data_IF_175156040455
#
_entry.id   IF_175156040455
#
_cell.length_a   1.000
_cell.length_b   1.000
_cell.length_c   1.000
_cell.angle_alpha   90.00
_cell.angle_beta   90.00
_cell.angle_gamma   90.00
#
_symmetry.space_group_name_H-M   'P 1'
#
loop_
_entity.id
_entity.type
_entity.pdbx_description
1 polymer ?
#
# COMPACT_ATOMS: atom_id res chain seq x y z
N UNK A 1 2.18 16.52 2.74
CA UNK A 1 2.99 15.76 1.24
C UNK A 1 4.21 16.21 0.78
N UNK A 2 5.34 15.90 1.30
CA UNK A 2 6.63 16.89 0.74
C UNK A 2 7.09 17.70 -0.13
N UNK A 3 7.81 18.55 0.01
CA UNK A 3 7.69 19.25 -1.60
C UNK A 3 8.35 18.08 -2.98
N UNK A 4 9.31 17.66 -2.11
CA UNK A 4 9.87 16.67 -3.67
C UNK A 4 8.70 15.95 -4.12
N UNK A 5 7.67 15.36 -3.56
CA UNK A 5 6.92 14.67 -3.87
C UNK A 5 5.59 15.69 -4.50
N UNK A 6 5.31 16.63 -4.19
CA UNK A 6 4.58 17.68 -4.80
C UNK A 6 5.43 17.98 -6.13
N UNK A 7 6.45 18.30 -6.52
CA UNK A 7 7.00 18.42 -7.35
C UNK A 7 6.95 17.58 -8.52
N UNK A 8 7.21 16.36 -8.24
CA UNK A 8 7.27 15.60 -9.04
C UNK A 8 5.62 14.80 -9.38
N UNK A 9 4.69 14.91 -8.50
CA UNK A 9 3.25 14.68 -9.10
C UNK A 9 3.22 15.49 -9.82
N UNK A 10 3.14 17.44 -9.70
CA UNK A 10 2.62 18.07 -10.88
C UNK A 10 3.69 17.90 -12.11
N UNK A 11 4.87 17.78 -12.21
CA UNK A 11 6.11 17.38 -13.23
C UNK A 11 5.32 16.31 -13.75
N UNK A 12 4.67 15.28 -12.87
CA UNK A 12 4.76 13.89 -14.32
C UNK A 12 3.30 14.32 -15.13
N UNK A 13 2.26 15.16 -14.34
CA UNK A 13 0.94 15.53 -14.83
C UNK A 13 1.05 16.50 -16.06
N UNK A 14 2.02 17.39 -15.78
CA UNK A 14 2.62 18.44 -16.83
C UNK A 14 3.15 17.60 -18.08
N UNK A 15 4.18 16.82 -18.18
CA UNK A 15 4.06 15.52 -19.01
C UNK A 15 3.07 15.21 -19.99
N UNK A 16 1.99 14.62 -18.72
CA UNK A 16 1.11 14.24 -19.92
C UNK A 16 0.06 15.08 -20.86
N UNK A 17 0.03 16.25 -20.33
CA UNK A 17 -0.79 17.51 -21.32
C UNK A 17 -2.36 17.36 -20.55
N UNK A 18 -2.30 16.24 -19.45
CA UNK A 18 -3.50 16.39 -18.84
C UNK A 18 -3.80 16.98 -17.60
N UNK A 19 -4.89 17.73 -17.28
CA UNK A 19 -5.39 18.41 -15.88
C UNK A 19 -5.18 17.05 -14.98
N UNK A 20 -4.38 18.01 -13.74
CA UNK A 20 -3.92 17.12 -12.63
C UNK A 20 -5.03 16.66 -11.87
N UNK A 21 -5.16 15.08 -11.25
CA UNK A 21 -6.28 15.05 -10.16
C UNK A 21 -5.93 15.86 -8.43
N UNK A 22 -7.24 16.33 -8.38
CA UNK A 22 -7.39 16.97 -7.18
C UNK A 22 -7.06 16.22 -5.89
N UNK A 23 -7.07 15.22 -5.38
CA UNK A 23 -6.03 14.52 -4.71
C UNK A 23 -4.81 13.89 -4.99
N UNK A 24 -4.25 13.09 -4.30
CA UNK A 24 -3.19 12.73 -4.00
C UNK A 24 -2.99 12.30 -2.46
N UNK A 25 -2.04 11.32 -2.36
CA UNK A 25 -1.28 10.94 -1.14
C UNK A 25 0.21 10.40 -1.51
N UNK A 26 1.16 10.66 -0.20
CA UNK A 26 2.27 10.23 -0.52
C UNK A 26 2.50 9.59 1.19
N UNK A 27 2.81 8.50 0.28
CA UNK A 27 3.49 7.71 1.79
C UNK A 27 4.25 6.26 1.14
N UNK A 28 5.08 5.69 2.32
CA UNK A 28 5.88 4.80 2.02
C UNK A 28 5.57 3.36 2.49
N UNK A 29 5.92 2.48 2.16
CA UNK A 29 5.25 0.96 2.75
C UNK A 29 5.77 0.43 4.05
N UNK A 30 5.43 -0.41 5.13
CA UNK A 30 5.76 -0.40 6.36
C UNK A 30 7.26 -0.72 6.31
N UNK A 31 7.19 -1.99 6.69
CA UNK A 31 8.31 -2.70 7.33
C UNK A 31 9.63 -2.07 6.42
N UNK A 32 9.65 -2.65 5.65
CA UNK A 32 11.03 -1.99 4.49
C UNK A 32 10.85 -1.00 3.50
N UNK A 33 10.53 0.15 3.56
CA UNK A 33 10.51 1.00 2.77
C UNK A 33 11.07 0.87 1.10
N UNK A 34 12.66 1.15 1.48
CA UNK A 34 13.04 0.84 0.15
C UNK A 34 12.84 -0.54 -0.42
N UNK A 35 12.69 -1.64 0.09
CA UNK A 35 12.88 -2.76 -0.59
C UNK A 35 11.37 -3.03 -1.13
N UNK A 36 10.53 -2.78 -0.40
CA UNK A 36 9.38 -2.64 -1.28
C UNK A 36 8.57 -1.78 -1.87
N UNK A 37 9.48 -0.41 -1.96
CA UNK A 37 9.59 0.58 -2.91
C UNK A 37 9.95 -0.20 -4.38
N UNK A 38 10.91 -0.77 -4.31
CA UNK A 38 11.64 -1.80 -5.25
C UNK A 38 10.59 -2.83 -5.84
N UNK A 39 10.09 -3.63 -5.09
CA UNK A 39 9.36 -4.12 -5.80
C UNK A 39 7.97 -3.82 -6.95
N UNK A 40 7.39 -2.71 -6.06
CA UNK A 40 6.52 -1.85 -7.07
C UNK A 40 7.28 -1.14 -8.05
N UNK A 41 8.31 -1.05 -8.13
CA UNK A 41 8.88 -0.81 -9.49
C UNK A 41 9.22 -1.32 -10.45
N UNK A 42 9.53 -2.77 -9.76
CA UNK A 42 9.85 -4.12 -10.85
C UNK A 42 8.70 -4.41 -10.94
N UNK A 43 7.36 -4.21 -10.75
CA UNK A 43 6.36 -4.49 -11.03
C UNK A 43 5.60 -6.45 -9.88
N UNK A 44 6.80 -6.56 -9.27
CA UNK A 44 6.59 -7.58 -8.81
C UNK A 44 5.71 -8.20 -7.66
N UNK A 45 5.26 -6.13 -6.80
CA UNK A 45 4.49 -6.02 -5.87
C UNK A 45 3.26 -5.51 -6.39
N UNK A 46 2.03 -6.07 -6.31
CA UNK A 46 0.95 -4.68 -7.39
C UNK A 46 -0.60 -5.17 -6.60
N UNK A 47 -0.30 -5.61 -4.80
CA UNK A 47 -1.26 -5.03 -3.99
C UNK A 47 -0.50 -5.04 -3.09
N UNK A 48 -1.84 -4.44 -2.16
CA UNK A 48 -1.16 -4.17 -0.33
C UNK A 48 -2.19 -4.67 0.64
N UNK A 49 -2.28 -5.21 1.75
CA UNK A 49 -3.42 -4.90 2.84
C UNK A 49 -2.98 -3.84 3.83
N UNK A 50 -4.09 -3.74 4.36
CA UNK A 50 -3.90 -2.98 5.28
C UNK A 50 -5.57 -3.25 6.67
N UNK A 51 -5.35 -3.08 7.93
CA UNK A 51 -6.05 -3.53 8.64
C UNK A 51 -6.95 -2.44 8.59
N UNK A 52 -8.56 -3.06 8.90
CA UNK A 52 -9.39 -1.94 8.95
C UNK A 52 -9.38 -1.27 10.20
N UNK A 53 -9.24 -1.74 11.49
CA UNK A 53 -9.12 -1.01 12.54
C UNK A 53 -8.37 0.00 12.59
N UNK A 54 -7.38 0.16 11.91
CA UNK A 54 -6.47 1.20 11.69
C UNK A 54 -7.37 2.68 11.25
N UNK A 55 -8.11 1.93 9.98
CA UNK A 55 -8.33 3.42 9.64
C UNK A 55 -9.82 3.68 10.12
N UNK A 56 -10.37 3.03 11.08
CA UNK A 56 -11.30 3.40 12.60
C UNK A 56 -10.47 4.26 13.55
N UNK A 57 -9.32 3.35 13.90
CA UNK A 57 -9.46 4.10 15.10
C UNK A 57 -8.20 5.40 14.76
N UNK A 58 -7.61 5.87 13.06
CA UNK A 58 -7.35 7.22 12.69
C UNK A 58 -8.49 8.22 11.85
N UNK A 59 -9.88 7.77 11.99
CA UNK A 59 -10.81 8.37 11.37
C UNK A 59 -10.79 8.57 10.00
N UNK A 60 -9.84 7.54 9.00
CA UNK A 60 -9.39 7.94 8.17
C UNK A 60 -10.52 7.14 7.30
N UNK A 61 -10.82 7.91 5.81
CA UNK A 61 -11.43 6.98 4.56
C UNK A 61 -10.31 6.02 4.47
N UNK A 62 -11.58 4.83 3.56
CA UNK A 62 -10.93 3.62 2.92
C UNK A 62 -10.44 4.08 1.91
N UNK A 63 -9.33 3.18 1.16
CA UNK A 63 -9.23 3.34 -0.29
C UNK A 63 -10.08 3.45 -1.12
N UNK A 64 -10.39 4.22 -2.26
CA UNK A 64 -11.23 3.99 -3.36
C UNK A 64 -10.77 3.74 -4.67
N UNK A 65 -11.32 2.88 -5.23
CA UNK A 65 -10.81 2.60 -6.83
C UNK A 65 -10.58 3.88 -7.82
N UNK A 66 -9.71 4.13 -8.05
CA UNK A 66 -9.23 5.00 -8.86
C UNK A 66 -8.03 5.85 -8.19
N UNK A 67 -7.99 6.13 -6.94
CA UNK A 67 -7.41 6.59 -6.06
C UNK A 67 -5.83 6.51 -6.43
N UNK A 68 -5.03 7.68 -6.14
CA UNK A 68 -3.59 7.81 -7.01
C UNK A 68 -2.52 7.99 -5.89
N UNK A 69 -1.54 7.14 -5.71
CA UNK A 69 -0.52 7.62 -4.52
C UNK A 69 0.96 7.80 -4.87
N UNK A 70 1.91 8.66 -4.55
CA UNK A 70 2.70 8.70 -4.94
C UNK A 70 4.16 7.86 -3.45
N UNK A 71 4.56 6.76 -3.88
CA UNK A 71 5.49 6.19 -3.11
C UNK A 71 6.76 6.65 -2.65
N UNK A 72 6.92 6.72 -1.26
CA UNK A 72 8.34 6.97 -1.05
C UNK A 72 9.27 5.78 -0.68
N UNK A 73 10.18 6.28 -0.66
CA UNK A 73 11.42 5.61 -0.20
C UNK A 73 11.75 5.61 1.31
N UNK A 74 12.55 4.77 1.90
CA UNK A 74 12.83 4.69 3.54
C UNK A 74 13.46 6.19 3.87
N UNK A 75 13.20 7.34 2.67
CA UNK A 75 14.14 8.88 3.06
C UNK A 75 13.19 9.71 2.65
N UNK A 76 11.95 9.28 2.90
CA UNK A 76 10.90 9.86 2.00
C UNK A 76 10.82 10.84 0.96
N UNK A 77 11.71 9.73 0.15
CA UNK A 77 12.10 10.43 -1.56
C UNK A 77 11.00 10.02 -2.29
N UNK A 78 10.17 10.84 -3.62
CA UNK A 78 9.47 9.74 -4.38
C UNK A 78 9.55 8.66 -5.59
N UNK A 79 9.35 7.82 -5.46
CA UNK A 79 10.16 7.07 -6.23
C UNK A 79 9.23 6.37 -7.40
N UNK A 80 7.44 6.46 -7.10
CA UNK A 80 6.74 6.22 -8.18
C UNK A 80 5.68 6.53 -7.68
N UNK A 81 4.44 6.35 -9.17
CA UNK A 81 3.44 6.55 -9.02
C UNK A 81 2.66 5.43 -8.80
N UNK A 82 1.44 5.20 -8.64
CA UNK A 82 0.64 4.01 -8.41
C UNK A 82 -0.83 4.48 -8.32
N UNK A 83 -1.37 3.70 -9.13
CA UNK A 83 -3.51 3.46 -9.14
C UNK A 83 -3.81 2.46 -8.80
N UNK A 84 -5.09 2.82 -7.55
CA UNK A 84 -5.87 1.76 -6.71
C UNK A 84 -6.78 1.18 -7.91
N UNK A 85 -7.07 0.28 -8.28
CA UNK A 85 -7.84 -0.73 -9.29
C UNK A 85 -9.03 -1.48 -8.39
N UNK A 86 -8.84 -1.92 -7.52
CA UNK A 86 -9.21 -2.90 -7.30
C UNK A 86 -9.17 -2.75 -5.49
N UNK A 87 -10.83 -2.49 -4.55
CA UNK A 87 -10.71 -2.65 -3.44
C UNK A 87 -11.53 -3.90 -2.58
N UNK A 88 -10.95 -4.24 -1.86
CA UNK A 88 -12.01 -5.20 -1.13
C UNK A 88 -11.95 -5.34 0.64
N UNK A 89 -12.91 -5.73 0.63
CA UNK A 89 -12.67 -5.92 2.63
C UNK A 89 -12.60 -7.45 3.09
N UNK A 90 -12.14 -8.15 3.51
CA UNK A 90 -12.05 -9.67 3.60
C UNK A 90 -11.46 -10.24 5.16
N UNK A 91 -12.32 -11.07 5.80
CA UNK A 91 -11.35 -11.43 7.05
C UNK A 91 -10.11 -11.85 6.34
N UNK A 92 -8.76 -11.75 7.24
CA UNK A 92 -7.59 -12.29 7.20
C UNK A 92 -7.15 -14.00 6.90
N UNK A 93 -8.44 -14.51 7.25
CA UNK A 93 -8.29 -16.15 7.35
C UNK A 93 -8.91 -17.04 5.68
N UNK A 94 -9.55 -15.53 4.94
CA UNK A 94 -10.09 -15.69 3.71
C UNK A 94 -9.22 -14.68 2.49
N UNK A 95 -8.16 -14.15 2.91
CA UNK A 95 -7.78 -13.46 1.48
C UNK A 95 -6.22 -14.82 0.97
N UNK A 96 -6.92 -14.80 -0.22
CA UNK A 96 -6.81 -16.25 -0.99
C UNK A 96 -4.68 -16.17 -1.34
N UNK A 97 -4.51 -17.22 -1.56
CA UNK A 97 -2.87 -17.24 -2.05
C UNK A 97 -2.46 -16.92 -3.31
N UNK A 98 -3.35 -16.31 -4.09
CA UNK A 98 -2.90 -15.34 -5.56
C UNK A 98 -2.54 -14.06 -4.88
N UNK A 99 -3.10 -13.55 -3.57
CA UNK A 99 -3.58 -12.14 -3.54
C UNK A 99 -1.52 -11.76 -2.68
N UNK A 100 -1.12 -13.09 -1.92
CA UNK A 100 0.12 -13.20 -1.14
C UNK A 100 0.77 -12.82 -2.30
N UNK A 101 1.18 -14.30 -3.31
CA UNK A 101 1.89 -13.67 -4.45
C UNK A 101 1.78 -12.40 -5.07
N UNK A 102 0.48 -11.54 -5.04
CA UNK A 102 0.68 -10.26 -5.81
C UNK A 102 1.00 -9.33 -5.09
N UNK A 103 1.31 -9.62 -3.88
CA UNK A 103 2.37 -8.61 -2.69
C UNK A 103 3.47 -8.55 -2.96
N UNK A 104 3.94 -9.93 -2.92
CA UNK A 104 5.26 -10.03 -3.89
C UNK A 104 6.36 -10.23 -2.75
N UNK A 105 5.76 -10.49 -1.30
CA UNK A 105 6.96 -10.09 -0.81
C UNK A 105 7.64 -11.77 -0.39
N UNK A 106 8.90 -11.64 -0.14
CA UNK A 106 9.58 -12.77 0.82
C UNK A 106 9.63 -13.71 -0.66
N UNK A 107 9.01 -15.13 -0.35
CA UNK A 107 9.23 -16.09 -1.09
C UNK A 107 7.69 -16.11 -2.02
N UNK A 108 7.14 -15.05 -1.96
CA UNK A 108 5.66 -15.18 -2.67
C UNK A 108 4.98 -16.63 -1.82
N UNK A 109 4.87 -16.88 -1.30
CA UNK A 109 3.99 -18.10 -0.46
C UNK A 109 3.02 -17.78 0.65
N UNK A 110 1.96 -17.90 0.53
CA UNK A 110 0.96 -17.58 1.21
C UNK A 110 1.40 -17.84 2.99
N UNK A 111 2.04 -18.98 3.46
CA UNK A 111 2.54 -19.05 4.17
C UNK A 111 3.62 -17.95 4.58
N UNK A 112 4.51 -17.12 3.88
CA UNK A 112 5.38 -16.13 4.68
C UNK A 112 4.37 -14.87 4.79
N UNK A 113 3.36 -15.02 3.60
CA UNK A 113 2.32 -13.21 3.59
C UNK A 113 1.60 -13.84 5.08
N UNK A 114 1.36 -15.07 5.56
CA UNK A 114 0.37 -15.04 7.04
C UNK A 114 1.55 -14.56 8.18
N UNK A 115 2.67 -15.36 8.27
CA UNK A 115 3.40 -15.32 9.56
C UNK A 115 3.44 -13.70 9.30
N UNK A 116 3.86 -13.19 8.13
CA UNK A 116 4.54 -11.42 8.47
C UNK A 116 3.52 -10.76 9.01
N UNK A 117 2.25 -10.93 8.18
CA UNK A 117 1.35 -10.21 8.65
C UNK A 117 0.21 -10.45 9.96
N UNK A 118 0.43 -11.47 10.68
CA UNK A 118 -0.01 -11.90 11.98
C UNK A 118 1.35 -11.18 12.58
N UNK A 119 2.73 -10.88 12.26
CA UNK A 119 3.22 -10.11 13.40
C UNK A 119 3.23 -8.92 13.58
N UNK A 120 2.91 -8.58 12.52
CA UNK A 120 2.63 -6.80 12.13
C UNK A 120 1.28 -6.55 12.51
N UNK A 121 0.68 -7.33 12.04
CA UNK A 121 -0.86 -7.07 12.85
C UNK A 121 -1.36 -7.02 14.43
N UNK A 122 -0.57 -8.34 14.97
CA UNK A 122 -0.58 -8.01 16.47
C UNK A 122 -0.01 -7.03 17.00
N UNK A 123 1.34 -6.40 16.70
CA UNK A 123 1.75 -6.04 17.03
C UNK A 123 0.77 -4.32 17.34
N UNK A 124 0.58 -3.68 15.64
CA UNK A 124 -0.25 -3.08 15.51
C UNK A 124 -1.78 -2.76 16.48
N UNK A 125 -2.53 -4.28 16.96
CA UNK A 125 -3.64 -4.47 17.67
C UNK A 125 -3.39 -4.13 19.32
N UNK A 126 -2.22 -4.67 19.87
CA UNK A 126 -1.30 -4.80 21.07
C UNK A 126 -1.08 -2.75 21.55
N UNK A 127 -1.25 -2.06 20.41
CA UNK A 127 -0.58 -0.87 20.33
C UNK A 127 -1.84 -0.43 20.58
N UNK A 128 -3.20 -0.74 20.34
CA UNK A 128 -4.54 -0.27 20.62
C UNK A 128 -5.06 -0.80 21.30
N UNK A 129 -4.50 -1.61 22.16
CA UNK A 129 -4.94 -2.59 24.05
C UNK A 129 -6.33 -3.86 23.24
N UNK A 130 -6.14 -4.34 21.59
CA UNK A 130 -6.60 -5.46 21.45
C UNK A 130 -5.64 -6.61 21.18
N UNK A 131 -6.56 -7.55 20.53
CA UNK A 131 -5.79 -8.74 20.70
C UNK A 131 -6.27 -9.24 19.35
N UNK A 132 -5.12 -10.12 18.89
CA UNK A 132 -5.15 -10.32 17.25
C UNK A 132 -6.11 -11.80 17.54
N UNK A 133 -6.66 -11.69 16.28
CA UNK A 133 -7.18 -12.91 15.67
C UNK A 133 -7.74 -13.16 14.45
N UNK A 134 -7.91 -14.10 14.14
CA UNK A 134 -7.35 -14.55 12.53
C UNK A 134 -8.38 -14.32 11.17
N UNK A 135 -9.58 -13.67 11.73
CA UNK A 135 -10.75 -13.31 11.43
C UNK A 135 -10.62 -11.54 11.27
N UNK A 136 -9.61 -10.89 11.72
CA UNK A 136 -9.46 -9.46 11.66
C UNK A 136 -9.67 -9.24 10.04
N UNK A 137 -10.95 -8.12 9.90
CA UNK A 137 -11.17 -7.67 8.58
C UNK A 137 -9.58 -6.94 8.11
N UNK A 138 -9.67 -7.13 6.86
CA UNK A 138 -8.26 -6.35 5.77
C UNK A 138 -8.77 -5.98 5.29
N UNK A 139 -8.20 -4.50 4.69
CA UNK A 139 -8.23 -3.98 3.33
C UNK A 139 -7.23 -4.25 2.74
N UNK A 140 -8.31 -5.04 1.25
CA UNK A 140 -6.89 -5.41 0.52
C UNK A 140 -7.09 -4.06 -0.93
N UNK A 141 -5.75 -4.16 -1.18
CA UNK A 141 -6.02 -3.38 -2.38
C UNK A 141 -5.37 -3.72 -3.75
N UNK A 142 -5.67 -3.84 -5.12
CA UNK A 142 -4.66 -4.07 -5.92
C UNK A 142 -4.47 -2.86 -6.56
N UNK A 143 -3.14 -2.47 -6.96
CA UNK A 143 -2.83 -1.67 -7.77
C UNK A 143 -2.16 -1.68 -9.16
N UNK A 144 -2.07 -0.46 -10.33
CA UNK A 144 -1.16 -1.05 -11.12
C UNK A 144 0.11 0.75 -10.99
N UNK A 145 1.01 0.06 -11.53
CA UNK A 145 2.22 1.07 -11.62
C UNK A 145 1.71 2.25 -12.64
N UNK A 146 2.07 3.30 -12.58
CA UNK A 146 1.51 4.84 -13.27
C UNK A 146 2.91 5.05 -13.84
N UNK A 147 3.70 5.45 -12.88
CA UNK A 147 5.22 6.02 -13.36
C UNK A 147 5.97 5.84 -12.49
N UNK A 148 7.27 5.21 -12.88
CA UNK A 148 9.06 5.88 -12.30
C UNK A 148 9.15 6.69 -12.29
N UNK A 149 9.53 7.20 -10.96
CA UNK A 149 10.80 8.58 -10.75
C UNK A 149 11.93 8.48 -11.67
N UNK A 150 11.90 9.08 -12.92
CA UNK A 150 13.68 8.80 -13.25
C UNK A 150 14.46 10.03 -12.17
#
# INVERSE_FOLDING_TARGET
MNQAAQTYWNEYWERQGREKPASVSAWPFGADPDQLARLVIEGVKTATCSALFSYEAEQEPLPSVGDYSIILDGRDEPVAIIQTVEVTVVPMNEVPEEFAVAEGEGDRTYRYWREVHETFFTKELNRLGREFSDDIPLVCERFRLVDVKS
#
